data_IF_057587564292
#
_entry.id   IF_057587564292
#
_cell.length_a   1.000
_cell.length_b   1.000
_cell.length_c   1.000
_cell.angle_alpha   90.00
_cell.angle_beta   90.00
_cell.angle_gamma   90.00
#
_symmetry.space_group_name_H-M   'P 1'
#
loop_
_entity.id
_entity.type
_entity.pdbx_description
1 polymer ?
#
# COMPACT_ATOMS: atom_id res chain seq x y z
N UNK A 1 -11.67 9.43 -3.48
CA UNK A 1 -12.34 8.31 -2.95
C UNK A 1 -11.63 7.25 -3.45
N UNK A 2 -11.76 6.07 -3.11
CA UNK A 2 -10.96 4.69 -3.47
C UNK A 2 -12.58 3.83 -3.65
N UNK A 3 -12.62 3.31 -4.97
CA UNK A 3 -13.82 2.48 -4.83
C UNK A 3 -13.67 1.00 -5.57
N UNK A 4 -13.82 -0.20 -5.51
CA UNK A 4 -13.20 -1.25 -5.87
C UNK A 4 -14.54 -2.53 -5.62
N UNK A 5 -15.04 -2.79 -7.07
CA UNK A 5 -15.87 -3.55 -6.83
C UNK A 5 -15.21 -4.78 -8.10
N UNK A 6 -15.50 -5.88 -6.76
CA UNK A 6 -14.34 -7.11 -7.63
C UNK A 6 -15.31 -8.69 -7.05
N UNK A 7 -15.60 -9.42 -7.82
CA UNK A 7 -15.94 -10.85 -7.78
C UNK A 7 -14.65 -11.96 -7.37
N UNK A 8 -14.49 -12.50 -6.75
CA UNK A 8 -13.67 -13.99 -6.22
C UNK A 8 -14.38 -15.06 -5.82
N UNK A 9 -14.19 -15.76 -7.16
CA UNK A 9 -14.61 -17.26 -7.66
C UNK A 9 -16.27 -16.22 -7.35
N UNK A 10 -17.55 -16.60 -6.98
CA UNK A 10 -19.21 -16.31 -6.55
C UNK A 10 -19.26 -15.65 -5.86
N UNK A 11 -18.43 -14.95 -5.24
CA UNK A 11 -18.93 -13.61 -4.06
C UNK A 11 -18.32 -12.41 -5.02
N UNK A 12 -19.39 -11.53 -5.14
CA UNK A 12 -19.11 -10.43 -5.50
C UNK A 12 -19.02 -9.38 -4.36
N UNK A 13 -18.18 -8.31 -4.52
CA UNK A 13 -17.46 -7.84 -2.95
C UNK A 13 -17.25 -6.15 -3.63
N UNK A 14 -17.36 -5.79 -2.33
CA UNK A 14 -17.35 -3.89 -2.59
C UNK A 14 -16.46 -3.27 -1.59
N UNK A 15 -15.25 -2.55 -1.69
CA UNK A 15 -14.81 -1.70 -0.95
C UNK A 15 -14.93 -0.41 -1.17
N UNK A 16 -15.24 0.54 -0.74
CA UNK A 16 -16.16 2.51 -1.04
C UNK A 16 -15.19 3.00 0.67
N UNK A 17 -14.12 3.70 0.31
CA UNK A 17 -13.37 4.49 1.20
C UNK A 17 -13.42 6.36 0.64
N UNK A 18 -13.73 7.15 1.40
CA UNK A 18 -13.82 8.15 1.03
C UNK A 18 -13.09 8.51 2.36
N UNK A 19 -12.70 9.89 1.34
CA UNK A 19 -11.54 10.70 2.24
C UNK A 19 -12.13 12.22 2.21
N UNK A 20 -12.02 12.73 2.96
CA UNK A 20 -11.88 14.49 3.73
C UNK A 20 -11.16 15.08 4.70
N UNK A 21 -10.93 16.09 4.19
CA UNK A 21 -9.45 17.10 5.21
C UNK A 21 -8.50 16.05 5.19
N UNK A 22 -8.01 15.22 4.25
CA UNK A 22 -7.25 14.72 5.02
C UNK A 22 -6.69 13.15 5.41
N UNK A 23 -7.86 12.72 5.85
CA UNK A 23 -8.19 11.45 6.64
C UNK A 23 -9.73 11.18 6.16
N UNK A 24 -9.64 9.21 6.54
CA UNK A 24 -10.86 8.66 6.06
C UNK A 24 -12.09 9.38 6.62
N UNK A 25 -12.94 9.48 5.58
CA UNK A 25 -14.63 10.10 6.50
C UNK A 25 -15.69 9.36 6.44
N UNK A 26 -15.49 8.02 5.38
CA UNK A 26 -16.59 6.76 5.25
C UNK A 26 -15.48 5.38 4.48
N UNK A 27 -16.55 4.19 5.33
CA UNK A 27 -15.42 2.68 4.73
C UNK A 27 -16.83 2.29 4.43
N UNK A 28 -16.99 1.30 3.35
CA UNK A 28 -17.79 1.00 3.54
C UNK A 28 -17.56 -0.96 2.63
N UNK A 29 -17.62 -1.67 3.33
CA UNK A 29 -17.21 -2.82 2.80
C UNK A 29 -18.46 -4.05 2.36
N UNK A 30 -17.91 -4.34 1.38
CA UNK A 30 -19.57 -5.33 1.12
C UNK A 30 -19.14 -6.78 0.69
N UNK A 31 -19.22 -7.92 1.27
CA UNK A 31 -20.11 -8.47 2.50
C UNK A 31 -19.58 -7.86 3.54
N UNK A 32 -20.18 -7.41 4.31
CA UNK A 32 -20.04 -6.49 6.17
C UNK A 32 -18.93 -7.56 6.53
N UNK A 33 -17.77 -7.20 6.94
CA UNK A 33 -16.86 -7.69 8.26
C UNK A 33 -17.79 -8.72 8.88
N UNK A 34 -16.86 -9.88 9.41
CA UNK A 34 -17.68 -10.53 10.38
C UNK A 34 -17.62 -9.91 12.00
N UNK A 35 -18.14 -10.57 12.72
CA UNK A 35 -17.51 -10.04 14.26
C UNK A 35 -16.26 -10.33 14.44
N UNK A 36 -15.37 -9.27 15.22
CA UNK A 36 -14.08 -9.19 15.39
C UNK A 36 -14.06 -9.69 17.11
N UNK A 37 -13.21 -10.39 17.39
CA UNK A 37 -12.98 -10.80 18.64
C UNK A 37 -11.50 -9.87 19.24
N UNK A 38 -12.52 -8.65 20.31
CA UNK A 38 -11.34 -7.90 20.70
C UNK A 38 -10.28 -8.45 21.69
N UNK A 39 -10.40 -9.59 22.07
CA UNK A 39 -9.06 -10.11 22.61
C UNK A 39 -7.89 -10.57 21.46
N UNK A 40 -8.42 -11.04 20.23
CA UNK A 40 -7.00 -11.46 19.12
C UNK A 40 -7.22 -10.10 18.30
N UNK A 41 -7.79 -8.70 17.71
CA UNK A 41 -8.01 -7.70 17.07
C UNK A 41 -7.24 -6.64 17.49
N UNK A 42 -6.11 -6.14 16.58
CA UNK A 42 -5.93 -4.95 16.81
C UNK A 42 -7.39 -4.03 16.19
N UNK A 43 -7.96 -3.32 17.06
CA UNK A 43 -8.78 -2.38 16.01
C UNK A 43 -8.36 -1.51 15.71
N UNK A 44 -9.41 -0.53 15.10
CA UNK A 44 -8.82 0.78 13.66
C UNK A 44 -9.63 1.74 14.75
N UNK A 45 -8.68 2.88 15.12
CA UNK A 45 -8.70 4.83 16.03
C UNK A 45 -8.91 5.44 14.57
N UNK A 46 -9.65 6.40 15.13
CA UNK A 46 -9.87 7.59 14.18
C UNK A 46 -7.89 8.25 13.87
N UNK A 47 -7.71 7.79 14.87
CA UNK A 47 -5.81 8.46 14.94
C UNK A 47 -5.65 7.54 13.38
N UNK A 48 -5.18 6.60 13.65
CA UNK A 48 -5.33 5.51 12.20
C UNK A 48 -5.10 5.46 10.69
N UNK A 49 -6.80 6.66 10.84
CA UNK A 49 -7.16 7.00 9.14
C UNK A 49 -7.25 8.22 8.73
N UNK A 50 -5.56 9.03 9.35
CA UNK A 50 -5.52 10.30 9.12
C UNK A 50 -4.11 9.96 8.42
N UNK A 51 -3.74 10.74 6.68
CA UNK A 51 -2.95 10.86 6.37
C UNK A 51 -2.86 9.34 5.65
N UNK A 52 -3.67 8.84 5.32
CA UNK A 52 -3.54 7.52 4.80
C UNK A 52 -3.79 7.81 3.18
N UNK A 53 -3.63 6.22 2.58
CA UNK A 53 -3.17 6.60 1.30
C UNK A 53 -4.12 5.68 1.45
N UNK A 54 -5.47 5.45 -0.16
CA UNK A 54 -5.55 4.35 -0.76
C UNK A 54 -4.82 3.32 -1.05
N UNK A 55 -5.19 2.37 -1.70
CA UNK A 55 -4.55 1.21 -2.05
C UNK A 55 -4.31 1.34 -3.51
N UNK A 56 -4.65 1.97 -4.25
CA UNK A 56 -3.82 2.48 -5.29
C UNK A 56 -3.03 3.70 -5.24
N UNK A 57 -3.25 4.59 -4.58
CA UNK A 57 -2.72 6.14 -4.41
C UNK A 57 -0.95 5.52 -3.41
N UNK A 58 -1.41 4.90 -2.27
CA UNK A 58 -0.22 4.24 -1.82
C UNK A 58 1.07 3.84 -2.93
N UNK A 59 1.05 3.36 -3.96
CA UNK A 59 1.62 2.75 -5.07
C UNK A 59 2.31 3.94 -5.85
N UNK A 60 2.08 4.88 -5.97
CA UNK A 60 2.60 5.98 -6.83
C UNK A 60 3.34 7.06 -5.64
N UNK A 61 4.22 7.86 -6.14
CA UNK A 61 5.28 8.19 -5.20
C UNK A 61 5.47 10.09 -6.35
N UNK A 62 5.85 10.95 -5.13
CA UNK A 62 5.51 12.72 -5.82
C UNK A 62 6.53 12.42 -4.76
N UNK A 63 7.75 13.15 -5.94
CA UNK A 63 9.09 13.33 -5.73
C UNK A 63 9.52 14.19 -6.53
N UNK A 64 10.52 15.26 -5.79
CA UNK A 64 11.62 16.47 -6.80
C UNK A 64 12.51 15.20 -8.08
N UNK A 65 13.50 13.97 -7.52
CA UNK A 65 13.71 13.60 -8.15
C UNK A 65 14.10 11.98 -7.91
N UNK A 66 14.14 10.86 -8.92
CA UNK A 66 14.53 9.75 -8.50
C UNK A 66 15.36 9.33 -7.87
N UNK A 67 16.42 10.24 -7.12
CA UNK A 67 17.17 9.36 -5.60
C UNK A 67 16.23 9.50 -4.69
N UNK A 68 14.87 10.57 -4.97
CA UNK A 68 14.01 10.98 -3.64
C UNK A 68 13.23 9.78 -3.52
N UNK A 69 12.48 9.04 -4.09
CA UNK A 69 11.32 8.39 -4.10
C UNK A 69 11.89 7.54 -3.20
N UNK A 70 12.61 6.97 -2.65
CA UNK A 70 13.20 6.14 -1.47
C UNK A 70 13.27 7.13 0.00
N UNK A 71 13.34 6.32 1.06
CA UNK A 71 13.52 7.56 2.09
C UNK A 71 12.04 7.55 2.63
N UNK A 72 11.49 6.94 2.47
CA UNK A 72 9.96 7.54 3.06
C UNK A 72 8.91 6.35 3.55
N UNK A 73 7.45 6.99 3.92
CA UNK A 73 7.01 6.20 5.06
C UNK A 73 5.84 6.35 4.28
N UNK A 74 4.93 5.25 4.08
CA UNK A 74 3.56 5.47 2.81
C UNK A 74 2.37 4.93 4.11
N UNK A 75 1.56 5.14 4.72
CA UNK A 75 0.89 4.95 5.46
C UNK A 75 -0.20 5.07 4.44
N UNK A 76 -1.23 3.48 4.16
CA UNK A 76 -2.23 2.94 3.77
C UNK A 76 -3.38 2.37 4.42
N UNK A 77 -4.35 2.13 4.01
CA UNK A 77 -5.62 1.68 4.56
C UNK A 77 -6.38 1.14 3.21
N UNK A 78 -6.84 -0.16 3.55
CA UNK A 78 -7.34 -0.71 2.38
C UNK A 78 -9.08 -1.29 2.54
N UNK A 79 -9.43 -0.50 3.58
CA UNK A 79 -10.64 -0.47 3.83
C UNK A 79 -11.37 -1.29 5.54
N UNK A 80 -9.68 -1.95 5.90
CA UNK A 80 -10.32 -3.10 6.80
C UNK A 80 -9.07 -3.10 7.64
N UNK A 81 -7.95 -2.92 7.28
CA UNK A 81 -6.42 -2.60 7.91
C UNK A 81 -5.58 -1.91 7.68
N UNK A 82 -5.20 -0.80 8.38
CA UNK A 82 -4.27 0.24 8.21
C UNK A 82 -2.47 -0.73 8.44
N UNK A 83 -1.36 -0.19 7.47
CA UNK A 83 -0.07 -0.59 7.67
C UNK A 83 0.51 0.59 7.09
N UNK A 84 2.16 0.58 7.44
CA UNK A 84 2.66 1.46 7.38
C UNK A 84 4.02 0.73 6.37
N UNK A 85 4.35 1.45 5.18
CA UNK A 85 4.80 0.90 4.00
C UNK A 85 6.31 1.49 4.05
N UNK A 86 6.95 1.05 4.65
CA UNK A 86 8.78 1.70 4.76
C UNK A 86 9.74 1.68 3.19
N UNK A 87 9.95 2.33 2.52
CA UNK A 87 10.34 2.68 1.54
C UNK A 87 12.14 2.52 1.65
N UNK A 88 12.89 2.01 1.71
CA UNK A 88 14.59 2.02 1.83
C UNK A 88 15.19 1.91 0.63
N UNK A 89 16.06 2.94 0.07
CA UNK A 89 16.87 2.57 -1.40
C UNK A 89 17.33 0.91 -1.13
N UNK A 90 17.29 0.64 -2.50
CA UNK A 90 18.02 -0.74 -2.65
C UNK A 90 19.37 -0.90 -3.59
N UNK A 91 18.69 0.02 -5.38
CA UNK A 91 19.62 -0.19 -5.97
C UNK A 91 19.23 0.94 -6.83
N UNK A 92 19.75 1.66 -7.90
CA UNK A 92 19.42 1.90 -9.30
C UNK A 92 19.40 1.16 -10.27
N UNK A 93 18.85 1.47 -11.61
CA UNK A 93 18.99 0.37 -12.67
C UNK A 93 18.22 1.25 -13.71
N UNK A 94 18.08 0.57 -15.49
CA UNK A 94 17.62 1.28 -15.94
C UNK A 94 16.70 -0.33 -16.84
N UNK A 95 15.67 0.20 -17.46
CA UNK A 95 14.69 -0.49 -18.20
C UNK A 95 13.80 -0.04 -19.69
N UNK A 96 13.52 -1.08 -20.47
CA UNK A 96 12.98 -0.83 -21.41
C UNK A 96 11.75 -1.70 -21.55
N UNK A 97 10.59 -0.66 -21.57
CA UNK A 97 9.43 -1.39 -21.50
C UNK A 97 8.90 -0.61 -22.49
N UNK A 98 7.54 -1.04 -22.99
CA UNK A 98 6.65 -0.30 -23.96
C UNK A 98 5.87 0.81 -23.04
N UNK A 99 6.71 2.27 -23.65
CA UNK A 99 5.78 3.40 -22.92
C UNK A 99 6.76 4.01 -22.51
N UNK A 100 8.06 3.28 -21.99
CA UNK A 100 9.36 3.78 -20.98
C UNK A 100 10.56 3.22 -21.36
N UNK A 101 11.69 3.83 -21.39
CA UNK A 101 13.08 3.42 -21.27
C UNK A 101 14.31 5.01 -20.65
N UNK A 102 14.47 4.25 -20.07
CA UNK A 102 15.39 5.32 -19.21
C UNK A 102 15.61 4.50 -17.30
N UNK A 103 16.04 5.45 -16.56
CA UNK A 103 16.21 5.14 -15.56
C UNK A 103 15.62 4.92 -14.20
N UNK A 104 15.82 4.23 -13.43
CA UNK A 104 14.92 3.70 -12.47
C UNK A 104 15.20 3.05 -10.99
N UNK A 105 14.76 3.61 -9.90
CA UNK A 105 15.30 3.24 -8.60
C UNK A 105 14.71 1.89 -7.87
N UNK A 106 15.39 1.13 -7.66
CA UNK A 106 14.44 0.09 -6.62
C UNK A 106 14.51 0.32 -5.34
N UNK A 107 13.34 0.24 -4.30
CA UNK A 107 13.38 0.52 -3.09
C UNK A 107 12.66 -0.80 -2.18
N UNK A 108 13.58 -1.33 -1.14
CA UNK A 108 12.76 -2.53 -0.98
C UNK A 108 12.34 -2.05 0.24
N UNK A 109 10.77 -2.81 0.22
CA UNK A 109 9.69 -2.01 0.85
C UNK A 109 9.21 -3.13 1.98
N UNK A 110 9.19 -2.23 3.13
CA UNK A 110 8.99 -3.08 4.75
C UNK A 110 7.21 -2.87 4.91
N UNK A 111 6.73 -4.01 5.30
CA UNK A 111 4.98 -4.00 5.67
C UNK A 111 5.31 -3.73 7.39
N UNK A 112 4.33 -2.69 7.79
CA UNK A 112 4.42 -3.02 9.72
C UNK A 112 2.86 -2.84 9.30
N UNK A 113 1.98 -3.98 10.14
CA UNK A 113 0.90 -4.16 10.16
C UNK A 113 0.29 -2.96 11.66
N UNK A 114 -0.24 -1.33 11.62
CA UNK A 114 -0.90 -1.01 12.55
C UNK A 114 -2.25 -1.48 13.15
N UNK A 115 -3.09 -1.33 12.33
CA UNK A 115 -4.36 -1.69 13.03
C UNK A 115 -5.28 -2.09 11.50
N UNK A 116 -6.23 -2.92 12.26
CA UNK A 116 -7.69 -3.60 11.75
C UNK A 116 -6.98 -4.82 11.52
N UNK A 117 -6.49 -5.58 11.84
CA UNK A 117 -6.05 -7.20 11.58
C UNK A 117 -6.52 -7.70 13.15
N UNK A 118 -6.24 -9.31 12.86
CA UNK A 118 -6.26 -10.15 13.65
C UNK A 118 -4.42 -10.54 14.02
N UNK A 119 -3.93 -10.13 15.51
CA UNK A 119 -3.11 -10.66 15.75
C UNK A 119 -2.53 -12.24 16.00
N UNK A 120 -1.39 -12.50 15.73
CA UNK A 120 -0.84 -14.16 15.34
C UNK A 120 -1.07 -14.58 13.34
N UNK A 121 -1.60 -13.69 12.54
CA UNK A 121 -1.89 -14.26 11.70
C UNK A 121 -0.50 -14.27 10.72
N UNK A 122 -0.20 -15.87 10.38
CA UNK A 122 1.55 -15.95 9.92
C UNK A 122 2.02 -15.28 8.84
N UNK A 123 0.75 -15.03 7.83
CA UNK A 123 1.01 -13.91 6.61
C UNK A 123 1.53 -12.63 6.86
N UNK A 124 1.01 -11.97 7.99
CA UNK A 124 1.36 -10.73 8.20
C UNK A 124 2.43 -10.69 9.03
N UNK A 125 2.86 -11.83 9.52
CA UNK A 125 4.07 -11.57 10.30
C UNK A 125 5.05 -12.33 9.44
N UNK A 126 4.54 -12.97 7.83
CA UNK A 126 5.54 -13.10 7.42
C UNK A 126 6.19 -11.74 6.33
N UNK A 127 5.05 -11.27 5.87
CA UNK A 127 5.18 -9.76 5.34
C UNK A 127 5.90 -8.85 6.41
N UNK A 128 6.01 -8.84 7.55
CA UNK A 128 6.44 -7.93 8.46
C UNK A 128 8.07 -8.45 8.83
N UNK A 129 8.33 -10.14 9.22
CA UNK A 129 9.38 -10.16 9.44
C UNK A 129 10.81 -11.13 8.64
N UNK A 130 9.78 -10.92 7.57
CA UNK A 130 10.49 -12.38 6.86
C UNK A 130 10.87 -11.88 4.86
N UNK A 131 9.74 -11.27 4.70
CA UNK A 131 9.68 -11.27 3.36
C UNK A 131 10.64 -10.13 2.85
N UNK A 132 11.27 -10.19 1.76
CA UNK A 132 11.50 -9.37 0.43
C UNK A 132 11.24 -8.66 -0.76
N UNK A 133 10.26 -7.56 0.03
CA UNK A 133 9.59 -7.05 -1.06
C UNK A 133 10.79 -5.87 -1.40
N UNK A 134 10.70 -5.74 -3.23
CA UNK A 134 11.30 -5.04 -3.37
C UNK A 134 10.35 -4.28 -4.93
N UNK A 135 10.44 -3.10 -5.14
CA UNK A 135 9.45 -2.52 -5.78
C UNK A 135 10.29 -1.66 -6.88
N UNK A 136 10.12 -1.54 -7.53
CA UNK A 136 11.02 -0.50 -8.91
C UNK A 136 10.28 0.22 -9.44
N UNK A 137 10.59 1.31 -9.12
CA UNK A 137 9.79 3.11 -10.12
C UNK A 137 10.56 3.34 -11.29
N UNK A 138 9.84 3.90 -12.06
CA UNK A 138 10.10 5.17 -13.31
C UNK A 138 9.14 5.95 -13.57
N UNK A 139 9.63 7.20 -13.57
CA UNK A 139 9.08 8.25 -13.87
C UNK A 139 7.96 8.35 -14.85
N UNK A 140 6.46 9.13 -14.29
CA UNK A 140 5.45 9.63 -15.09
C UNK A 140 5.47 11.03 -15.84
N UNK A 141 6.53 10.87 -17.25
CA UNK A 141 6.85 11.92 -17.98
C UNK A 141 7.67 12.66 -17.09
N UNK A 142 7.10 14.05 -16.79
CA UNK A 142 7.81 15.26 -16.41
C UNK A 142 6.86 15.66 -15.12
N UNK A 143 6.01 14.47 -14.64
CA UNK A 143 4.89 15.34 -13.57
C UNK A 143 5.83 15.53 -11.78
N UNK A 144 6.53 14.60 -11.60
CA UNK A 144 7.33 14.23 -10.83
C UNK A 144 6.72 13.27 -10.00
N UNK A 145 5.92 12.79 -10.42
CA UNK A 145 5.43 11.45 -9.80
C UNK A 145 5.45 9.90 -10.54
N UNK A 146 6.51 9.22 -9.91
CA UNK A 146 6.96 7.92 -10.06
C UNK A 146 5.88 6.85 -9.86
N UNK A 147 5.74 5.86 -10.82
CA UNK A 147 5.35 4.68 -10.90
C UNK A 147 5.67 3.45 -10.65
N UNK A 148 5.14 2.24 -10.04
CA UNK A 148 5.80 1.18 -9.97
C UNK A 148 5.80 0.49 -11.04
N UNK A 149 6.79 0.19 -11.65
CA UNK A 149 6.52 -0.75 -12.97
C UNK A 149 7.30 -1.97 -12.70
N UNK A 150 7.68 -2.59 -11.57
CA UNK A 150 7.84 -3.94 -10.94
C UNK A 150 7.89 -4.39 -9.65
N UNK A 151 7.37 -5.27 -9.13
CA UNK A 151 7.15 -5.44 -7.70
C UNK A 151 7.33 -6.72 -7.66
N UNK A 152 8.53 -7.53 -6.43
CA UNK A 152 9.02 -8.72 -6.30
C UNK A 152 8.41 -9.05 -4.86
N UNK A 153 7.75 -10.18 -4.34
CA UNK A 153 7.90 -10.64 -3.22
C UNK A 153 8.42 -11.73 -2.73
N UNK A 154 9.91 -12.14 -2.23
CA UNK A 154 11.09 -13.02 -2.25
C UNK A 154 10.06 -14.02 -0.86
N UNK A 155 10.30 -15.35 -1.40
CA UNK A 155 9.96 -16.65 0.29
C UNK A 155 11.31 -16.83 0.02
#
# INVERSE_FOLDING_TARGET
VFRADYTSGKKSSMVDIRFSNGAVSSTQVVPAPGKRDPKSWVPIGDGDLKSVLDPMAATVIHADSLDKVCGRTVKFYDGEMRADLTLTYASRGSIAVPGYKGDTVTCKMGFEPVAGYRKGRKALNYLKNKSRMLVTFAPVGQSGVYAPIRATVGT
#
